data_IF_108792093813
#
_entry.id   IF_108792093813
#
_cell.length_a   1.000
_cell.length_b   1.000
_cell.length_c   1.000
_cell.angle_alpha   90.00
_cell.angle_beta   90.00
_cell.angle_gamma   90.00
#
_symmetry.space_group_name_H-M   'P 1'
#
loop_
_entity.id
_entity.type
_entity.pdbx_description
1 polymer ?
#
# COMPACT_ATOMS: atom_id res chain seq x y z
N UNK A 1 -17.16 11.77 -8.09
CA UNK A 1 -16.71 11.90 -9.19
C UNK A 1 -15.70 11.50 -9.83
N UNK A 2 -15.25 10.89 -11.05
CA UNK A 2 -13.91 10.21 -12.20
C UNK A 2 -13.18 11.20 -11.75
N UNK A 3 -12.23 11.07 -11.18
CA UNK A 3 -10.76 12.09 -10.40
C UNK A 3 -10.03 12.16 -12.21
N UNK A 4 -10.36 10.90 -12.59
CA UNK A 4 -9.50 10.26 -14.10
C UNK A 4 -9.42 12.27 -15.01
N UNK A 5 -10.97 12.58 -15.34
CA UNK A 5 -10.98 13.81 -15.90
C UNK A 5 -10.44 15.48 -15.35
N UNK A 6 -9.92 14.82 -14.04
CA UNK A 6 -9.15 16.15 -13.49
C UNK A 6 -7.48 16.20 -14.03
N UNK A 7 -6.94 14.54 -14.52
CA UNK A 7 -6.13 14.38 -14.11
C UNK A 7 -5.37 14.18 -16.08
N UNK A 8 -6.18 13.93 -16.09
CA UNK A 8 -6.30 14.02 -18.02
C UNK A 8 -6.55 15.38 -19.08
N UNK A 9 -5.35 14.88 -19.70
CA UNK A 9 -5.61 15.80 -21.38
C UNK A 9 -6.69 16.10 -22.22
N UNK A 10 -7.41 17.47 -22.65
CA UNK A 10 -8.53 17.43 -23.39
C UNK A 10 -8.34 16.42 -24.48
N UNK A 11 -9.34 15.51 -24.86
CA UNK A 11 -8.87 14.79 -26.18
C UNK A 11 -7.61 13.54 -26.43
N UNK A 12 -7.27 13.42 -25.25
CA UNK A 12 -6.42 12.26 -25.00
C UNK A 12 -6.67 11.72 -23.41
N UNK A 13 -7.02 10.77 -23.11
CA UNK A 13 -7.02 10.18 -21.67
C UNK A 13 -6.33 9.57 -21.29
N UNK A 14 -5.54 9.17 -22.11
CA UNK A 14 -4.30 8.36 -21.74
C UNK A 14 -3.18 9.33 -21.31
N UNK A 15 -2.85 10.83 -21.62
CA UNK A 15 -2.06 11.77 -21.61
C UNK A 15 -2.19 12.57 -20.03
N UNK A 16 -1.49 12.71 -18.97
CA UNK A 16 -1.53 13.11 -17.75
C UNK A 16 -1.43 14.55 -18.15
N UNK A 17 -1.92 15.29 -17.53
CA UNK A 17 -1.83 16.99 -17.04
C UNK A 17 -0.05 17.37 -16.48
N UNK A 18 0.50 16.53 -16.16
CA UNK A 18 1.76 16.20 -15.91
C UNK A 18 2.80 15.89 -16.96
N UNK A 19 2.53 15.56 -18.11
CA UNK A 19 2.93 15.26 -19.30
C UNK A 19 3.49 13.69 -19.55
N UNK A 20 3.00 12.84 -18.82
CA UNK A 20 3.10 11.87 -18.57
C UNK A 20 2.36 11.02 -19.42
N UNK A 21 2.63 9.72 -20.33
CA UNK A 21 1.88 9.21 -21.00
C UNK A 21 1.57 7.38 -20.83
N UNK A 22 0.34 6.85 -20.78
CA UNK A 22 -0.22 5.78 -20.79
C UNK A 22 0.24 4.49 -21.95
N UNK A 23 1.32 4.30 -22.52
CA UNK A 23 1.59 3.85 -23.39
C UNK A 23 1.33 2.67 -24.28
N UNK A 24 0.54 1.59 -23.14
CA UNK A 24 0.00 0.80 -23.62
C UNK A 24 -1.72 0.79 -22.98
N UNK A 25 -2.08 1.48 -22.52
CA UNK A 25 -3.53 1.79 -23.20
C UNK A 25 -4.49 1.80 -21.67
N UNK A 26 -4.04 1.26 -20.82
CA UNK A 26 -4.30 0.59 -19.85
C UNK A 26 -5.19 1.15 -18.79
N UNK A 27 -6.38 1.63 -18.48
CA UNK A 27 -6.76 2.14 -17.43
C UNK A 27 -6.64 1.79 -16.28
N UNK A 28 -6.15 0.58 -15.53
CA UNK A 28 -5.67 0.33 -14.34
C UNK A 28 -4.43 1.09 -14.29
N UNK A 29 -3.44 1.33 -15.37
CA UNK A 29 -2.10 1.30 -14.92
C UNK A 29 -1.66 3.13 -15.11
N UNK A 30 -2.79 3.49 -16.03
CA UNK A 30 -3.14 5.29 -15.83
C UNK A 30 -3.77 5.48 -14.34
N UNK A 31 -5.11 4.95 -13.97
CA UNK A 31 -5.33 5.00 -12.97
C UNK A 31 -4.38 4.90 -11.72
N UNK A 32 -2.88 4.32 -11.66
CA UNK A 32 -2.07 4.18 -10.90
C UNK A 32 -0.97 5.22 -10.84
N UNK A 33 -1.12 5.73 -12.09
CA UNK A 33 0.02 6.72 -12.07
C UNK A 33 -0.75 8.11 -11.54
N UNK A 34 -2.06 8.35 -11.95
CA UNK A 34 -2.68 9.80 -11.08
C UNK A 34 -2.89 9.34 -9.73
N UNK A 35 -2.86 8.20 -9.06
CA UNK A 35 -2.58 8.02 -7.86
C UNK A 35 -1.09 8.45 -7.14
N UNK A 36 -0.15 8.60 -8.08
CA UNK A 36 1.11 9.21 -8.06
C UNK A 36 0.95 10.90 -7.39
N UNK A 37 0.15 11.52 -7.58
CA UNK A 37 -0.19 13.24 -7.42
C UNK A 37 -0.70 13.58 -6.20
N UNK A 38 -1.77 12.06 -5.89
CA UNK A 38 -2.24 12.18 -4.38
C UNK A 38 -1.44 10.99 -3.57
N UNK A 39 -0.55 10.62 -3.74
CA UNK A 39 -0.12 9.75 -2.38
C UNK A 39 0.52 10.06 -1.61
N UNK A 40 0.93 11.74 -1.59
CA UNK A 40 1.70 12.28 -0.33
C UNK A 40 0.95 12.78 0.70
N UNK A 41 -0.54 12.97 0.22
CA UNK A 41 -1.53 13.39 0.80
C UNK A 41 -2.62 12.06 1.40
N UNK A 42 -2.21 11.33 0.93
CA UNK A 42 -2.98 10.21 1.06
C UNK A 42 -2.45 9.23 2.44
N UNK A 43 -3.30 8.74 3.25
CA UNK A 43 -3.09 7.48 4.51
C UNK A 43 -1.96 6.31 3.60
N UNK A 44 -1.10 5.69 4.33
CA UNK A 44 -0.55 4.60 4.02
C UNK A 44 -1.77 3.55 3.94
N UNK A 45 -1.90 3.07 3.44
CA UNK A 45 -3.25 2.09 2.96
C UNK A 45 -2.77 0.66 2.96
N UNK A 46 -1.32 0.06 2.63
CA UNK A 46 -0.46 -0.93 2.91
C UNK A 46 0.71 -0.80 3.38
N UNK A 47 0.67 -1.62 5.42
CA UNK A 47 1.85 -1.37 6.01
C UNK A 47 2.34 -2.76 6.00
N UNK A 48 2.91 -3.52 6.46
CA UNK A 48 3.60 -4.65 6.94
C UNK A 48 3.34 -4.32 8.46
N UNK A 49 2.46 -4.61 8.91
CA UNK A 49 2.09 -4.30 10.44
C UNK A 49 1.67 -5.64 11.45
N UNK A 50 2.84 -6.70 10.86
CA UNK A 50 2.70 -7.89 11.12
C UNK A 50 1.44 -8.44 11.91
N UNK A 51 1.48 -9.40 12.45
CA UNK A 51 0.22 -10.11 13.22
C UNK A 51 -0.60 -9.63 14.46
N UNK A 52 -1.54 -9.88 14.85
CA UNK A 52 -1.86 -9.59 16.41
C UNK A 52 -0.78 -10.58 17.19
N UNK A 53 -0.59 -9.79 18.15
CA UNK A 53 0.37 -10.90 19.31
C UNK A 53 -0.16 -12.00 19.59
N UNK A 54 -1.71 -12.45 19.79
CA UNK A 54 -2.75 -13.18 20.19
C UNK A 54 -2.87 -14.48 19.43
N UNK A 55 -2.36 -13.70 17.82
CA UNK A 55 -1.87 -14.82 16.88
C UNK A 55 -0.72 -14.92 15.97
N UNK A 56 0.13 -14.54 16.82
CA UNK A 56 1.20 -14.81 16.12
C UNK A 56 1.37 -16.72 16.40
N UNK A 57 2.15 -16.72 15.11
CA UNK A 57 2.63 -18.32 15.00
C UNK A 57 4.26 -18.60 15.46
N UNK A 58 4.24 -19.61 15.96
CA UNK A 58 5.04 -20.25 17.22
C UNK A 58 6.76 -20.09 16.08
N UNK A 59 7.64 -19.47 16.83
CA UNK A 59 8.90 -18.82 16.65
C UNK A 59 8.61 -17.15 16.03
N UNK A 60 8.04 -16.65 16.12
CA UNK A 60 7.96 -15.30 15.64
C UNK A 60 8.30 -14.72 17.19
N UNK A 61 9.41 -14.07 16.67
CA UNK A 61 9.83 -13.05 18.22
C UNK A 61 8.93 -12.07 18.56
N UNK A 62 8.43 -12.11 19.70
CA UNK A 62 7.32 -11.28 20.54
C UNK A 62 7.69 -10.13 21.45
N UNK A 63 9.22 -9.69 21.58
CA UNK A 63 10.53 -9.53 22.22
C UNK A 63 9.65 -7.81 21.83
N UNK A 64 9.29 -7.03 20.50
CA UNK A 64 9.50 -5.75 20.22
C UNK A 64 8.10 -6.19 19.37
N UNK A 65 6.99 -5.83 20.42
CA UNK A 65 5.53 -5.76 19.83
C UNK A 65 5.81 -4.01 19.36
N UNK A 66 4.55 -4.05 18.21
CA UNK A 66 4.24 -2.60 18.26
C UNK A 66 2.30 -2.55 17.94
N UNK A 67 2.77 -1.36 18.75
CA UNK A 67 0.89 -0.47 18.56
C UNK A 67 0.69 -0.35 17.10
N UNK A 68 0.01 -1.33 16.76
CA UNK A 68 -0.75 -0.33 15.19
C UNK A 68 -2.56 -0.81 15.33
N UNK A 69 -3.35 0.34 14.60
CA UNK A 69 -4.37 0.38 15.00
C UNK A 69 -5.32 -0.23 16.18
N UNK A 70 -4.83 -0.09 17.23
CA UNK A 70 -5.18 -0.31 18.34
C UNK A 70 -4.80 -1.76 19.36
N UNK A 71 -3.93 -2.39 18.55
CA UNK A 71 -3.98 -4.00 18.59
C UNK A 71 -2.26 -4.08 18.74
N UNK A 72 -1.35 -4.50 19.35
CA UNK A 72 0.04 -4.81 19.74
C UNK A 72 -0.04 -5.85 18.99
N UNK A 73 1.23 -6.01 17.81
CA UNK A 73 1.16 -6.85 16.68
C UNK A 73 3.04 -6.93 16.50
N UNK A 74 3.10 -8.31 16.08
CA UNK A 74 4.53 -8.68 16.33
C UNK A 74 4.69 -9.35 14.52
N UNK A 75 6.09 -9.15 14.08
CA UNK A 75 6.68 -9.74 12.90
C UNK A 75 6.58 -8.84 11.94
N UNK A 76 6.39 -7.55 12.00
CA UNK A 76 6.44 -6.82 10.88
C UNK A 76 7.05 -5.73 11.14
N UNK A 77 7.32 -5.24 9.90
CA UNK A 77 8.88 -3.89 9.55
C UNK A 77 8.34 -2.44 9.82
N UNK A 78 7.01 -2.53 9.85
CA UNK A 78 6.57 -0.97 9.74
C UNK A 78 6.38 -0.52 8.74
N UNK A 79 7.03 -1.33 7.40
CA UNK A 79 7.36 -0.49 6.22
C UNK A 79 6.41 -0.10 4.83
N UNK A 80 5.69 0.74 4.38
CA UNK A 80 4.65 1.19 3.95
C UNK A 80 4.90 1.43 2.75
N UNK A 81 3.83 1.13 2.20
CA UNK A 81 3.55 0.45 0.55
C UNK A 81 2.82 1.41 -0.38
N UNK A 82 2.94 1.70 -1.32
CA UNK A 82 2.01 2.61 -2.36
C UNK A 82 0.76 1.67 -2.79
N UNK A 83 0.99 0.00 -2.94
CA UNK A 83 0.11 -1.10 -3.53
C UNK A 83 -0.14 -2.05 -2.75
N UNK A 84 -1.31 -2.83 -2.87
CA UNK A 84 -1.32 -4.45 -2.15
C UNK A 84 0.07 -5.53 -2.70
N UNK A 85 -0.04 -4.71 -4.08
CA UNK A 85 0.71 -6.20 -4.55
C UNK A 85 2.32 -6.04 -4.36
N UNK A 86 2.85 -4.79 -4.07
CA UNK A 86 4.33 -4.39 -3.69
C UNK A 86 4.51 -5.02 -1.96
N UNK A 87 3.33 -5.25 -1.12
CA UNK A 87 3.33 -5.57 0.38
C UNK A 87 3.32 -6.63 0.46
N UNK A 88 2.31 -7.91 -1.06
CA UNK A 88 2.71 -9.26 -1.07
C UNK A 88 3.67 -10.01 -1.58
N UNK A 89 4.36 -8.98 -2.47
CA UNK A 89 6.29 -9.46 -2.99
C UNK A 89 6.72 -8.95 -1.73
N UNK A 90 6.39 -8.59 -0.68
CA UNK A 90 7.68 -8.17 0.19
C UNK A 90 7.02 -9.28 1.62
N UNK A 91 5.97 -9.73 1.65
CA UNK A 91 5.89 -10.89 2.56
C UNK A 91 6.21 -12.47 1.99
N UNK A 92 6.41 -12.25 0.95
CA UNK A 92 6.41 -13.36 -0.16
C UNK A 92 8.12 -13.50 -0.24
N UNK A 93 9.00 -12.78 -0.05
CA UNK A 93 10.32 -13.06 -0.54
C UNK A 93 10.89 -13.64 0.47
N UNK A 94 11.46 -14.97 0.59
CA UNK A 94 12.18 -15.87 1.05
C UNK A 94 13.47 -14.56 2.41
N UNK A 95 14.20 -13.67 1.34
CA UNK A 95 14.74 -12.89 2.38
C UNK A 95 14.43 -12.04 3.78
N UNK A 96 13.18 -12.15 3.45
CA UNK A 96 12.43 -10.92 4.11
C UNK A 96 11.99 -11.85 5.55
N UNK A 97 12.20 -11.83 6.99
CA UNK A 97 11.57 -12.46 7.68
C UNK A 97 10.41 -11.82 8.16
N UNK A 98 10.16 -11.10 7.66
CA UNK A 98 8.45 -10.30 8.05
C UNK A 98 7.22 -11.38 7.76
N UNK A 99 6.82 -11.25 8.95
CA UNK A 99 4.71 -11.76 8.76
C UNK A 99 3.93 -11.40 8.69
N UNK A 100 2.98 -11.58 7.85
CA UNK A 100 1.83 -10.10 8.18
C UNK A 100 0.73 -11.16 7.27
N UNK A 101 -0.21 -9.93 6.88
CA UNK A 101 -1.59 -10.07 6.32
C UNK A 101 -1.70 -8.74 5.13
N UNK A 102 -2.04 -9.43 3.70
CA UNK A 102 -2.30 -8.45 2.49
C UNK A 102 -3.43 -7.74 2.83
N UNK A 103 -3.73 -6.71 4.11
CA UNK A 103 -5.20 -6.25 4.47
C UNK A 103 -4.95 -4.71 4.53
N UNK A 104 -5.92 -3.89 4.01
CA UNK A 104 -5.56 -2.14 3.55
C UNK A 104 -6.14 -1.95 5.00
N UNK A 105 -5.06 -0.95 5.01
CA UNK A 105 -5.08 -0.35 6.49
C UNK A 105 -6.69 0.73 6.46
N UNK A 106 -7.09 0.56 7.55
CA UNK A 106 -8.35 2.12 7.73
C UNK A 106 -7.34 3.47 7.59
N UNK A 107 -8.11 4.09 6.99
CA UNK A 107 -7.37 5.84 6.74
C UNK A 107 -7.46 6.59 8.18
N UNK A 108 -8.08 6.02 9.47
CA UNK A 108 -7.80 6.54 10.49
C UNK A 108 -7.87 5.82 11.50
N UNK A 109 -6.86 5.53 12.48
CA UNK A 109 -6.83 5.46 13.82
C UNK A 109 -6.89 6.48 14.73
N UNK A 110 -7.58 7.44 15.35
CA UNK A 110 -7.54 8.28 16.70
C UNK A 110 -6.84 7.38 17.74
#
# INVERSE_FOLDING_TARGET
GDILSLYTSEGNPWLCVCGWEQKNHRMPDLKRHIRTHTQDFEPARWVCCGVPLAQAPAGVSTLHPVVHNGELRVGGCMAKFSRRDALRRHLQNENIHCIGEVVEQPLYTL
#
